data_IF_060813588273
#
_entry.id   IF_060813588273
#
_cell.length_a   1.000
_cell.length_b   1.000
_cell.length_c   1.000
_cell.angle_alpha   90.00
_cell.angle_beta   90.00
_cell.angle_gamma   90.00
#
_symmetry.space_group_name_H-M   'P 1'
#
loop_
_entity.id
_entity.type
_entity.pdbx_description
1 polymer ?
#
# COMPACT_ATOMS: atom_id res chain seq x y z
N UNK A 1 -12.77 -18.62 -13.65
CA UNK A 1 -12.06 -17.96 -12.60
C UNK A 1 -10.68 -17.53 -12.72
N UNK A 2 -10.55 -15.92 -12.93
CA UNK A 2 -9.51 -15.41 -13.08
C UNK A 2 -8.06 -16.29 -11.89
N UNK A 3 -7.56 -17.18 -12.45
CA UNK A 3 -6.07 -17.47 -11.88
C UNK A 3 -5.70 -16.03 -11.11
N UNK A 4 -5.87 -15.30 -10.27
CA UNK A 4 -4.89 -14.27 -9.81
C UNK A 4 -3.68 -14.10 -10.15
N UNK A 5 -2.69 -14.06 -10.55
CA UNK A 5 -1.31 -14.05 -11.32
C UNK A 5 -0.33 -13.23 -9.41
N UNK A 6 -0.47 -14.53 -8.56
CA UNK A 6 0.05 -13.84 -7.45
C UNK A 6 1.46 -13.10 -7.65
N UNK A 7 1.87 -11.77 -7.41
CA UNK A 7 2.90 -11.04 -7.43
C UNK A 7 4.42 -12.12 -6.74
N UNK A 8 5.39 -11.74 -7.49
CA UNK A 8 6.51 -12.94 -6.84
C UNK A 8 7.06 -11.86 -5.27
N UNK A 9 7.82 -12.65 -4.69
CA UNK A 9 8.10 -12.35 -2.92
C UNK A 9 8.76 -11.38 -3.08
N UNK A 10 9.71 -10.86 -4.06
CA UNK A 10 10.49 -9.83 -4.21
C UNK A 10 9.69 -8.65 -4.26
N UNK A 11 8.28 -8.37 -5.10
CA UNK A 11 7.41 -7.35 -5.42
C UNK A 11 6.55 -7.26 -3.88
N UNK A 12 6.04 -8.02 -3.66
CA UNK A 12 5.86 -8.02 -2.21
C UNK A 12 6.30 -7.36 -1.36
N UNK A 13 7.86 -7.22 -1.01
CA UNK A 13 8.28 -6.84 -0.01
C UNK A 13 9.01 -5.10 -0.96
N UNK A 14 8.76 -5.09 -2.01
CA UNK A 14 8.81 -3.63 -2.75
C UNK A 14 7.33 -2.70 -2.32
N UNK A 15 6.42 -3.31 -2.27
CA UNK A 15 5.64 -2.73 -2.17
C UNK A 15 4.92 -2.84 -0.76
N UNK A 16 5.83 -3.50 0.45
CA UNK A 16 5.98 -3.34 1.72
C UNK A 16 6.68 -1.89 2.01
N UNK A 17 7.45 -1.95 1.95
CA UNK A 17 8.74 -0.54 1.59
C UNK A 17 8.27 0.35 1.17
N UNK A 18 7.77 0.29 0.08
CA UNK A 18 7.13 1.73 -0.27
C UNK A 18 5.86 2.38 0.19
N UNK A 19 4.71 1.20 1.02
CA UNK A 19 4.17 1.90 1.50
C UNK A 19 4.54 2.26 3.11
N UNK A 20 5.76 1.94 3.80
CA UNK A 20 6.20 2.42 4.58
C UNK A 20 7.03 3.90 4.25
N UNK A 21 7.55 3.63 3.24
CA UNK A 21 7.83 5.44 2.85
C UNK A 21 6.38 6.43 2.72
N UNK A 22 5.51 5.69 1.68
CA UNK A 22 4.51 6.45 1.73
C UNK A 22 3.69 7.29 2.90
N UNK A 23 3.80 6.24 3.93
CA UNK A 23 3.41 6.77 5.10
C UNK A 23 3.70 7.76 5.88
N UNK A 24 5.60 7.65 5.75
CA UNK A 24 6.40 8.41 6.51
C UNK A 24 6.32 9.41 6.45
N UNK A 25 6.03 9.46 4.82
CA UNK A 25 5.59 11.17 3.59
C UNK A 25 4.42 11.58 3.85
N UNK A 26 3.11 11.18 4.76
CA UNK A 26 2.42 11.29 4.73
C UNK A 26 1.93 12.49 6.15
N UNK A 27 2.90 11.57 7.31
CA UNK A 27 2.95 12.16 8.61
C UNK A 27 3.46 13.27 8.58
N UNK A 28 4.94 13.69 7.87
CA UNK A 28 5.64 14.51 7.63
C UNK A 28 4.50 15.54 7.48
N UNK A 29 3.83 15.68 5.96
CA UNK A 29 2.92 16.44 5.17
C UNK A 29 1.67 16.55 6.37
N UNK A 30 1.11 16.01 6.78
CA UNK A 30 0.43 16.12 8.37
C UNK A 30 0.57 17.11 9.24
N UNK A 31 2.07 16.99 9.59
CA UNK A 31 2.47 17.90 10.62
C UNK A 31 2.73 19.13 9.73
N UNK A 32 3.41 19.41 8.69
CA UNK A 32 3.59 20.21 8.11
C UNK A 32 1.94 21.01 7.26
N UNK A 33 0.98 20.20 7.22
CA UNK A 33 -0.34 21.02 6.76
C UNK A 33 -1.08 21.62 8.31
N UNK A 34 -0.63 21.13 9.03
CA UNK A 34 -0.78 22.20 10.76
C UNK A 34 -0.33 23.17 10.31
N UNK A 35 0.76 23.38 9.69
CA UNK A 35 1.18 24.77 9.67
C UNK A 35 1.30 25.66 8.64
N UNK A 36 1.21 24.72 7.15
CA UNK A 36 0.52 25.35 6.26
C UNK A 36 -0.01 24.96 5.45
N UNK A 37 -1.51 25.63 5.17
CA UNK A 37 -2.73 25.01 4.28
C UNK A 37 -2.38 24.94 2.71
N UNK A 38 -1.12 25.09 2.51
CA UNK A 38 -0.83 24.46 0.50
C UNK A 38 -0.46 23.51 0.93
N UNK A 39 -0.35 22.54 1.79
CA UNK A 39 -0.27 20.90 1.48
C UNK A 39 -1.03 20.25 1.63
N UNK A 40 -2.86 20.24 1.52
CA UNK A 40 -4.00 19.81 1.86
C UNK A 40 -4.13 18.96 0.60
N UNK A 41 -3.35 19.41 -0.31
CA UNK A 41 -3.68 19.31 -1.42
C UNK A 41 -3.01 18.03 -1.79
N UNK A 42 -1.90 17.45 -1.44
CA UNK A 42 -0.98 16.62 -1.84
C UNK A 42 -1.26 15.76 -0.84
N UNK A 43 -1.61 16.06 0.58
CA UNK A 43 -2.28 15.50 1.31
C UNK A 43 -3.67 14.64 0.67
N UNK A 44 -4.35 14.91 0.00
CA UNK A 44 -5.65 14.69 -0.41
C UNK A 44 -5.40 13.70 -1.74
N UNK A 45 -3.97 13.51 -2.31
CA UNK A 45 -3.82 12.74 -3.49
C UNK A 45 -2.64 11.47 -2.80
N UNK A 46 -2.34 11.86 -1.61
CA UNK A 46 -1.18 10.67 -0.94
C UNK A 46 -2.34 9.49 -0.29
N UNK A 47 -3.24 9.87 0.41
CA UNK A 47 -4.21 8.95 1.10
C UNK A 47 -4.65 7.89 -0.18
N UNK A 48 -5.38 8.31 -1.35
CA UNK A 48 -5.59 7.02 -1.65
C UNK A 48 -4.37 6.12 -2.46
N UNK A 49 -3.50 7.02 -3.01
CA UNK A 49 -2.21 6.40 -3.14
C UNK A 49 -1.83 5.12 -2.55
N UNK A 50 -2.11 5.29 -0.75
CA UNK A 50 -1.50 4.61 0.18
C UNK A 50 -2.49 3.44 0.33
N UNK A 51 -3.81 3.80 0.10
CA UNK A 51 -4.84 3.01 0.37
C UNK A 51 -4.73 2.02 -0.87
N UNK A 52 -4.75 2.33 -1.98
CA UNK A 52 -4.23 1.89 -3.29
C UNK A 52 -3.20 0.04 -2.84
N UNK A 53 -2.04 0.86 -2.67
CA UNK A 53 -1.01 0.22 -2.68
C UNK A 53 -1.10 -0.78 -1.45
N UNK A 54 -1.74 -0.52 -0.14
CA UNK A 54 -1.63 -1.31 0.97
C UNK A 54 -3.14 -2.34 0.23
N UNK A 55 -3.92 -2.06 -0.46
CA UNK A 55 -5.23 -3.20 -0.69
C UNK A 55 -4.23 -4.08 -1.96
N UNK A 56 -3.65 -3.74 -2.96
CA UNK A 56 -2.60 -4.52 -3.40
C UNK A 56 -1.67 -5.26 -2.95
N UNK A 57 -1.05 -4.71 -1.46
CA UNK A 57 -0.45 -5.88 -0.69
C UNK A 57 -1.30 -6.88 0.10
N UNK A 58 -2.42 -6.13 0.24
CA UNK A 58 -3.43 -7.83 1.32
C UNK A 58 -3.60 -8.54 0.50
N UNK A 59 -4.20 -8.13 -0.89
CA UNK A 59 -5.28 -9.01 -1.73
C UNK A 59 -3.84 -10.16 -2.32
N UNK A 60 -2.54 -9.87 -2.22
CA UNK A 60 -1.64 -10.53 -2.77
C UNK A 60 -1.00 -11.30 -1.73
N UNK A 61 -1.47 -11.00 0.08
CA UNK A 61 -1.08 -12.14 0.77
C UNK A 61 -2.43 -13.02 0.59
N UNK A 62 -3.44 -12.64 0.39
CA UNK A 62 -4.71 -13.26 0.42
C UNK A 62 -4.86 -14.33 -0.02
N UNK A 63 -4.40 -14.07 -1.61
CA UNK A 63 -4.37 -15.21 -2.90
C UNK A 63 -3.38 -16.41 -2.43
N UNK A 64 -2.21 -15.78 -1.73
CA UNK A 64 -0.94 -16.55 -1.56
C UNK A 64 -1.53 -17.76 -0.21
N UNK A 65 -2.25 -16.87 0.54
CA UNK A 65 -2.93 -17.82 1.96
C UNK A 65 -3.77 -19.15 1.12
N UNK A 66 -4.67 -18.71 0.62
CA UNK A 66 -5.88 -19.57 -0.24
C UNK A 66 -4.93 -20.61 -1.15
N UNK A 67 -4.12 -19.93 -1.89
CA UNK A 67 -3.26 -21.25 -2.67
C UNK A 67 -2.43 -21.81 -1.49
N UNK A 68 -2.21 -21.98 -0.67
CA UNK A 68 -1.71 -22.79 0.29
C UNK A 68 -2.53 -23.54 1.09
N UNK A 69 -3.63 -23.44 1.33
CA UNK A 69 -4.74 -23.76 1.80
C UNK A 69 -6.09 -24.90 1.17
N UNK A 70 -5.73 -24.41 -0.19
CA UNK A 70 -6.07 -25.65 -1.65
C UNK A 70 -5.24 -26.33 -1.48
N UNK A 71 -3.51 -26.64 -1.53
CA UNK A 71 -2.80 -27.85 -1.52
C UNK A 71 -2.78 -28.58 -0.58
N UNK A 72 -3.44 -28.52 0.80
CA UNK A 72 -3.45 -29.26 1.63
C UNK A 72 -4.93 -30.03 1.79
#
# INVERSE_FOLDING_TARGET
MAKGKILSKKRIKVLFVLNIILSVIMAILLLKNIYDKNYSNITALLAPLIIITYNFYFLNLNIKARKRLGEN
#
